data_IF_507373909866
#
_entry.id   IF_507373909866
#
_cell.length_a   1.000
_cell.length_b   1.000
_cell.length_c   1.000
_cell.angle_alpha   90.00
_cell.angle_beta   90.00
_cell.angle_gamma   90.00
#
_symmetry.space_group_name_H-M   'P 1'
#
loop_
_entity.id
_entity.type
_entity.pdbx_description
1 polymer ?
#
# COMPACT_ATOMS: atom_id res chain seq x y z
N UNK A 1 -16.09 -0.89 -11.03
CA UNK A 1 -14.40 -0.92 -10.21
C UNK A 1 -13.97 0.25 -10.99
N UNK A 2 -12.66 0.56 -9.80
CA UNK A 2 -12.12 1.64 -9.94
C UNK A 2 -10.60 1.47 -9.85
N UNK A 3 -10.04 2.32 -10.03
CA UNK A 3 -8.15 2.30 -9.67
C UNK A 3 -7.87 3.40 -9.58
N UNK A 4 -7.16 3.56 -8.42
CA UNK A 4 -6.67 5.04 -8.25
C UNK A 4 -5.43 4.89 -7.86
N UNK A 5 -3.88 5.37 -8.61
CA UNK A 5 -3.00 5.73 -8.58
C UNK A 5 -2.56 6.15 -6.99
N UNK A 6 -1.66 6.20 -6.19
CA UNK A 6 -1.53 6.60 -5.03
C UNK A 6 -0.13 7.13 -5.10
N UNK A 7 1.17 7.26 -5.86
CA UNK A 7 1.83 7.05 -6.51
C UNK A 7 2.84 5.97 -6.99
N UNK A 8 4.17 5.89 -7.34
CA UNK A 8 4.99 4.76 -7.83
C UNK A 8 3.70 3.99 -8.12
N UNK A 9 4.48 2.33 -7.61
CA UNK A 9 3.91 1.08 -7.37
C UNK A 9 2.24 1.39 -6.75
N UNK A 10 2.19 1.78 -5.72
CA UNK A 10 0.31 2.10 -4.85
C UNK A 10 -0.29 2.62 -5.73
N UNK A 11 -1.56 1.53 -5.65
CA UNK A 11 -2.88 1.14 -6.49
C UNK A 11 -3.89 1.31 -5.33
N UNK A 12 -4.95 1.94 -5.27
CA UNK A 12 -6.21 1.23 -4.64
C UNK A 12 -7.16 1.21 -5.61
N UNK A 13 -7.28 -0.26 -5.14
CA UNK A 13 -8.55 -0.59 -6.30
C UNK A 13 -10.11 -0.75 -5.54
N UNK A 14 -11.15 -0.31 -6.29
CA UNK A 14 -12.42 -0.65 -4.96
C UNK A 14 -13.42 -0.76 -6.41
N UNK A 15 -13.71 -2.50 -5.72
CA UNK A 15 -14.71 -3.05 -6.81
C UNK A 15 -15.98 -3.69 -5.90
N UNK A 16 -16.71 -3.30 -6.10
CA UNK A 16 -17.96 -3.51 -5.36
C UNK A 16 -17.93 -3.63 -3.92
N UNK A 17 -17.53 -4.60 -2.79
CA UNK A 17 -17.18 -4.13 -1.25
C UNK A 17 -16.16 -4.27 -0.91
N UNK A 18 -15.27 -4.90 -2.57
CA UNK A 18 -13.76 -5.15 -1.61
C UNK A 18 -12.84 -3.49 -2.17
N UNK A 19 -12.13 -3.34 -1.08
CA UNK A 19 -11.24 -2.44 -1.36
C UNK A 19 -9.77 -2.68 -0.98
N UNK A 20 -8.77 -2.60 -1.98
CA UNK A 20 -7.69 -3.46 -2.00
C UNK A 20 -6.66 -2.50 -1.96
N UNK A 21 -5.07 -2.30 -1.06
CA UNK A 21 -4.90 -1.15 -1.27
C UNK A 21 -3.37 -1.83 -1.74
N UNK A 22 -3.03 -1.91 -2.64
CA UNK A 22 -1.74 -2.28 -3.55
C UNK A 22 -0.50 -1.92 -3.25
N UNK A 23 1.11 -2.43 -2.77
CA UNK A 23 2.07 -1.71 -2.76
C UNK A 23 2.09 -0.03 -2.05
N UNK A 24 1.47 0.06 -1.23
CA UNK A 24 1.51 1.53 -0.41
C UNK A 24 2.89 1.72 0.24
N UNK A 25 3.17 3.07 -0.32
CA UNK A 25 4.50 3.83 0.11
C UNK A 25 4.44 5.12 -0.21
N UNK A 26 4.36 5.82 1.77
CA UNK A 26 4.05 7.33 2.07
C UNK A 26 5.34 7.74 2.70
N UNK A 27 6.59 7.19 3.58
CA UNK A 27 7.54 7.16 4.08
C UNK A 27 8.66 6.69 3.42
N UNK A 28 9.69 8.30 3.06
CA UNK A 28 10.57 7.86 2.44
C UNK A 28 11.73 6.98 2.82
N UNK A 29 12.04 5.98 1.69
CA UNK A 29 12.73 4.74 1.59
C UNK A 29 14.30 5.14 1.79
N UNK A 30 15.41 4.32 2.15
CA UNK A 30 17.04 4.62 1.84
C UNK A 30 17.56 5.53 2.35
N UNK A 31 17.04 6.19 3.86
CA UNK A 31 17.56 7.41 4.63
C UNK A 31 16.66 8.67 3.33
N UNK A 32 15.95 8.38 2.80
CA UNK A 32 15.00 9.54 1.95
C UNK A 32 15.79 9.70 0.87
N UNK A 33 16.91 8.85 0.53
CA UNK A 33 17.20 9.15 -0.96
C UNK A 33 15.99 8.37 -2.34
N UNK A 34 14.91 7.60 -1.60
CA UNK A 34 14.12 7.20 -2.18
C UNK A 34 13.11 8.15 -1.78
N UNK A 35 11.88 8.11 -2.92
CA UNK A 35 10.80 9.04 -2.00
C UNK A 35 9.46 8.63 -2.98
N UNK A 36 8.32 8.49 -2.46
CA UNK A 36 7.05 8.64 -3.43
C UNK A 36 7.29 9.53 -4.80
N UNK A 37 7.09 9.39 -5.94
CA UNK A 37 6.43 9.80 -6.99
C UNK A 37 5.50 9.35 -7.82
N UNK A 38 4.45 10.05 -8.40
CA UNK A 38 4.19 11.42 -8.60
C UNK A 38 4.33 11.30 -6.81
N UNK A 39 3.81 12.38 -6.14
CA UNK A 39 3.95 13.03 -4.36
C UNK A 39 2.45 12.45 -4.24
N UNK A 40 2.43 12.11 -3.53
CA UNK A 40 0.74 11.67 -2.76
C UNK A 40 0.55 12.15 -1.62
N UNK A 41 1.08 13.71 -1.13
CA UNK A 41 0.88 13.76 0.50
C UNK A 41 0.13 15.02 0.04
N UNK A 42 -0.83 14.93 -1.12
CA UNK A 42 -1.81 15.82 -1.08
C UNK A 42 -3.47 14.83 -2.02
N UNK A 43 -3.36 13.69 -1.30
CA UNK A 43 -4.90 12.96 -1.70
C UNK A 43 -5.70 13.25 -0.30
N UNK A 44 -7.16 13.15 -0.92
CA UNK A 44 -8.18 13.89 -0.74
C UNK A 44 -8.54 12.75 0.53
N UNK A 45 -8.97 13.58 2.14
CA UNK A 45 -9.05 12.74 2.91
C UNK A 45 -10.25 11.62 3.46
N UNK A 46 -11.13 11.58 2.36
CA UNK A 46 -11.96 10.24 2.64
C UNK A 46 -11.26 9.13 1.32
N UNK A 47 -10.33 9.21 0.41
CA UNK A 47 -9.79 8.42 0.08
C UNK A 47 -8.64 7.97 1.06
N UNK A 48 -7.73 8.85 1.73
CA UNK A 48 -7.20 8.42 3.09
C UNK A 48 -7.64 7.27 4.05
N UNK A 49 -8.83 7.76 4.75
CA UNK A 49 -9.51 7.05 5.28
C UNK A 49 -10.40 5.56 5.31
N UNK A 50 -9.88 5.26 3.51
CA UNK A 50 -10.43 4.49 2.66
C UNK A 50 -8.90 3.10 2.82
N UNK A 51 -8.13 3.92 2.17
CA UNK A 51 -6.95 3.65 2.25
C UNK A 51 -6.03 3.02 3.65
N UNK A 52 -7.02 3.40 4.93
CA UNK A 52 -6.49 3.13 6.11
C UNK A 52 -7.64 1.71 6.67
N UNK A 53 -8.73 1.53 5.85
CA UNK A 53 -9.15 0.69 6.24
C UNK A 53 -9.51 -0.16 4.85
N UNK A 54 -8.53 -0.86 3.93
CA UNK A 54 -8.91 -1.86 3.23
C UNK A 54 -9.39 -3.40 3.64
N UNK A 55 -10.03 -4.19 2.48
CA UNK A 55 -10.49 -5.39 2.95
C UNK A 55 -9.34 -6.63 2.29
N UNK A 56 -8.70 -6.08 1.65
CA UNK A 56 -7.25 -6.42 1.40
C UNK A 56 -6.12 -5.75 0.88
N UNK A 57 -4.78 -6.04 1.70
CA UNK A 57 -3.61 -5.71 1.15
C UNK A 57 -2.77 -6.70 0.08
N UNK A 58 -2.70 -5.98 -0.42
CA UNK A 58 -1.18 -6.77 -1.44
C UNK A 58 -0.10 -6.14 -1.42
N UNK A 59 1.16 -7.23 -1.06
CA UNK A 59 1.95 -6.85 -0.93
C UNK A 59 2.86 -7.46 -2.28
N UNK A 60 3.71 -6.73 -3.00
CA UNK A 60 4.27 -7.75 -4.49
C UNK A 60 5.76 -7.81 -3.96
N UNK A 61 6.29 -7.80 -3.25
CA UNK A 61 7.86 -7.95 -2.30
C UNK A 61 8.33 -7.06 -1.41
N UNK A 62 9.63 -6.98 -0.75
CA UNK A 62 9.94 -6.83 0.60
C UNK A 62 10.88 -5.39 0.00
N UNK A 63 10.80 -4.60 -1.17
CA UNK A 63 11.69 -3.59 -1.35
C UNK A 63 11.19 -2.39 -0.64
N UNK A 64 11.16 -1.41 -0.12
CA UNK A 64 10.91 -0.23 0.74
C UNK A 64 9.77 0.72 0.26
N UNK A 65 10.11 1.09 -0.98
CA UNK A 65 8.89 1.33 -2.10
C UNK A 65 7.90 0.73 -2.79
N UNK A 66 7.62 -0.04 -1.96
CA UNK A 66 6.44 -1.47 -1.89
C UNK A 66 6.12 -1.84 -0.58
N UNK A 67 7.01 -2.22 0.28
CA UNK A 67 6.29 -2.69 1.79
C UNK A 67 7.09 -1.51 2.62
N UNK A 68 5.87 -0.64 2.59
CA UNK A 68 6.43 0.74 3.79
C UNK A 68 5.70 0.26 5.66
N UNK A 69 6.84 0.06 6.06
CA UNK A 69 6.24 -1.22 7.30
C UNK A 69 5.58 -0.01 7.89
N UNK A 70 6.79 1.12 8.45
CA UNK A 70 6.05 2.26 9.12
C UNK A 70 4.65 2.70 8.69
N UNK A 71 4.59 3.01 7.58
CA UNK A 71 2.93 3.30 7.45
C UNK A 71 2.07 2.43 7.45
N UNK A 72 2.06 1.03 7.27
CA UNK A 72 1.13 0.32 7.40
C UNK A 72 1.05 -0.21 8.97
N UNK A 73 2.31 0.02 10.00
CA UNK A 73 1.84 -0.35 11.21
C UNK A 73 1.34 0.86 12.05
N UNK A 74 1.35 2.10 11.87
CA UNK A 74 0.68 3.36 12.07
C UNK A 74 -0.56 3.51 11.42
N UNK A 75 -0.91 3.24 10.30
CA UNK A 75 -2.08 3.64 9.62
C UNK A 75 -2.86 2.66 8.87
N UNK A 76 -2.90 1.22 9.07
CA UNK A 76 -3.74 0.53 8.26
C UNK A 76 -3.77 -0.78 9.59
N UNK A 77 -5.28 -0.46 8.73
CA UNK A 77 -6.18 -1.78 9.91
C UNK A 77 -5.53 -3.19 9.75
N UNK A 78 -5.40 -3.75 10.60
CA UNK A 78 -5.35 -5.07 10.75
C UNK A 78 -6.11 -6.49 10.45
N UNK A 79 -7.22 -5.80 10.01
CA UNK A 79 -8.63 -6.56 9.76
C UNK A 79 -8.39 -7.07 8.39
N UNK A 80 -7.66 -6.66 7.43
CA UNK A 80 -7.22 -6.73 6.10
C UNK A 80 -7.10 -8.30 5.48
N UNK A 81 -7.27 -8.48 4.87
CA UNK A 81 -6.68 -9.84 4.37
C UNK A 81 -5.68 -9.67 3.44
N UNK A 82 -4.46 -10.23 3.79
CA UNK A 82 -3.37 -9.87 3.46
C UNK A 82 -2.70 -11.23 1.98
N UNK A 83 -2.78 -10.07 0.76
CA UNK A 83 -2.57 -10.94 -0.29
C UNK A 83 -0.78 -11.30 -0.39
N UNK A 84 -0.42 -12.74 -0.88
CA UNK A 84 1.31 -12.35 -1.23
C UNK A 84 1.18 -13.13 -2.24
N UNK A 85 2.39 -12.99 -3.40
CA UNK A 85 2.63 -13.98 -4.26
C UNK A 85 3.04 -15.19 -3.50
N UNK A 86 3.08 -16.69 -3.89
CA UNK A 86 3.39 -17.32 -3.71
C UNK A 86 4.99 -17.43 -4.18
N UNK A 87 5.62 -16.92 -3.03
CA UNK A 87 7.37 -16.99 -3.39
C UNK A 87 8.08 -18.32 -3.31
N UNK A 88 8.82 -18.57 -3.93
CA UNK A 88 9.77 -20.01 -3.91
C UNK A 88 10.64 -19.58 -2.36
N UNK A 89 11.18 -18.49 -2.09
CA UNK A 89 11.66 -18.32 -0.91
C UNK A 89 10.57 -17.47 0.37
N UNK A 90 11.20 -18.06 1.49
CA UNK A 90 10.80 -17.20 3.08
C UNK A 90 10.57 -15.50 2.87
N UNK A 91 10.85 -14.99 2.23
CA UNK A 91 11.01 -13.23 2.06
C UNK A 91 10.05 -12.75 2.81
N UNK A 92 9.04 -13.25 2.48
CA UNK A 92 7.50 -12.22 3.51
C UNK A 92 6.83 -13.26 4.95
N UNK A 93 7.63 -14.84 4.81
CA UNK A 93 7.36 -15.35 5.87
C UNK A 93 8.06 -14.95 7.08
#
# INVERSE_FOLDING_TARGET
MRATSLGHAGIFIESGNSRILCDPWFVPAFFGSWFVFPRNDQLDIELLKKIESPTHLYISHIHGDHLDEAFLADHVSRDAVVLLPDFPSRELE
#
